data_IF_984988978698
#
_entry.id   IF_984988978698
#
_cell.length_a   1.000
_cell.length_b   1.000
_cell.length_c   1.000
_cell.angle_alpha   90.00
_cell.angle_beta   90.00
_cell.angle_gamma   90.00
#
_symmetry.space_group_name_H-M   'P 1'
#
loop_
_entity.id
_entity.type
_entity.pdbx_description
1 polymer ?
#
# COMPACT_ATOMS: atom_id res chain seq x y z
N UNK A 1 -23.19 -0.60 -11.93
CA UNK A 1 -22.63 0.93 -12.47
C UNK A 1 -23.04 1.79 -10.72
N UNK A 2 -21.61 2.07 -10.19
CA UNK A 2 -21.92 3.13 -8.71
C UNK A 2 -22.14 4.19 -8.97
N UNK A 3 -22.75 4.28 -8.66
CA UNK A 3 -23.37 5.92 -9.09
C UNK A 3 -23.19 6.75 -7.42
N UNK A 4 -22.54 8.05 -7.54
CA UNK A 4 -22.79 8.86 -6.47
C UNK A 4 -24.27 9.62 -6.75
N UNK A 5 -24.33 10.88 -6.00
CA UNK A 5 -25.96 10.34 -5.70
C UNK A 5 -26.92 11.11 -6.33
N UNK A 6 -25.88 11.97 -7.30
CA UNK A 6 -26.39 12.66 -8.73
C UNK A 6 -26.54 11.48 -9.88
N UNK A 7 -25.75 9.89 -10.23
CA UNK A 7 -25.65 9.02 -11.19
C UNK A 7 -26.88 8.58 -10.47
N UNK A 8 -27.31 7.82 -9.63
CA UNK A 8 -28.28 7.21 -9.23
C UNK A 8 -29.73 7.43 -9.34
N UNK A 9 -29.59 9.36 -10.49
CA UNK A 9 -30.81 9.37 -11.35
C UNK A 9 -30.75 8.40 -12.65
N UNK A 10 -29.56 7.99 -12.57
CA UNK A 10 -29.67 7.29 -14.01
C UNK A 10 -29.17 5.81 -14.17
N UNK A 11 -29.06 5.42 -13.04
CA UNK A 11 -28.65 4.03 -12.86
C UNK A 11 -29.92 3.03 -12.97
N UNK A 12 -30.10 2.18 -13.99
CA UNK A 12 -31.00 1.20 -14.06
C UNK A 12 -31.15 0.49 -12.70
N UNK A 13 -30.03 0.29 -12.02
CA UNK A 13 -30.26 -0.46 -10.53
C UNK A 13 -29.67 0.12 -9.45
N UNK A 14 -30.67 0.18 -8.49
CA UNK A 14 -30.10 1.16 -7.57
C UNK A 14 -30.20 -0.25 -5.82
N UNK A 15 -29.29 0.25 -5.00
CA UNK A 15 -28.65 -0.85 -3.92
C UNK A 15 -28.53 0.41 -3.05
N UNK A 16 -29.27 0.49 -1.77
CA UNK A 16 -28.89 0.86 -0.34
C UNK A 16 -27.65 0.05 -0.04
N UNK A 17 -26.89 0.94 0.17
CA UNK A 17 -25.69 0.25 0.79
C UNK A 17 -25.59 0.30 2.82
N UNK A 18 -25.63 -0.87 3.09
CA UNK A 18 -26.00 -1.01 4.43
C UNK A 18 -24.29 -1.69 4.99
N UNK A 19 -23.57 -1.75 4.58
CA UNK A 19 -22.09 -1.84 5.06
C UNK A 19 -20.66 -0.82 4.17
N UNK A 20 -20.14 -0.62 5.63
CA UNK A 20 -19.07 -0.17 5.47
C UNK A 20 -18.06 -0.43 4.28
N UNK A 21 -17.31 -1.68 4.03
CA UNK A 21 -17.01 -2.39 2.91
C UNK A 21 -17.20 -2.76 1.68
N UNK A 22 -16.37 -2.21 0.87
CA UNK A 22 -16.57 -2.21 -0.44
C UNK A 22 -16.80 -4.10 -1.63
N UNK A 23 -16.19 -4.99 -0.76
CA UNK A 23 -16.63 -5.98 -1.54
C UNK A 23 -17.99 -6.63 -1.06
N UNK A 24 -18.86 -6.37 0.28
CA UNK A 24 -20.01 -6.48 0.99
C UNK A 24 -20.92 -5.51 0.14
N UNK A 25 -20.48 -4.70 -0.35
CA UNK A 25 -21.44 -3.46 -0.79
C UNK A 25 -21.60 -4.12 -2.40
N UNK A 26 -20.55 -4.55 -3.03
CA UNK A 26 -20.99 -5.16 -4.15
C UNK A 26 -21.22 -6.78 -4.27
N UNK A 27 -21.19 -7.35 -3.18
CA UNK A 27 -22.21 -8.54 -3.47
C UNK A 27 -23.66 -8.54 -2.60
N UNK A 28 -24.08 -7.30 -2.00
CA UNK A 28 -25.81 -6.60 -2.23
C UNK A 28 -25.79 -6.29 -3.66
N UNK A 29 -25.02 -5.66 -4.48
CA UNK A 29 -25.34 -5.16 -5.44
C UNK A 29 -25.31 -6.30 -6.60
N UNK A 30 -24.86 -7.22 -6.70
CA UNK A 30 -24.78 -8.70 -7.06
C UNK A 30 -25.68 -9.49 -7.02
N UNK A 31 -26.19 -9.09 -5.75
CA UNK A 31 -26.96 -10.80 -4.88
C UNK A 31 -26.48 -12.02 -5.19
N UNK A 32 -25.24 -11.74 -4.77
CA UNK A 32 -23.97 -13.42 -4.52
C UNK A 32 -23.06 -12.87 -3.75
N UNK A 33 -22.98 -13.66 -2.85
CA UNK A 33 -21.65 -13.79 -1.55
C UNK A 33 -20.40 -14.21 -2.64
N UNK A 34 -19.86 -12.53 -2.90
CA UNK A 34 -18.50 -12.93 -3.23
C UNK A 34 -17.56 -13.43 -2.36
N UNK A 35 -17.02 -14.66 -2.52
CA UNK A 35 -15.79 -15.33 -2.03
C UNK A 35 -14.91 -14.34 -1.81
N UNK A 36 -13.94 -13.66 -1.46
CA UNK A 36 -12.53 -13.01 -0.69
C UNK A 36 -11.77 -14.79 -1.69
N UNK A 37 -11.12 -14.55 -2.47
CA UNK A 37 -10.14 -15.63 -2.92
C UNK A 37 -8.93 -14.54 -2.11
N UNK A 38 -7.55 -15.66 -2.03
CA UNK A 38 -6.80 -15.32 -1.44
C UNK A 38 -5.63 -15.47 -3.27
N UNK A 39 -5.08 -14.02 -3.65
CA UNK A 39 -4.16 -14.14 -4.71
C UNK A 39 -3.07 -14.99 -4.29
N UNK A 40 -2.92 -15.42 -5.47
CA UNK A 40 -1.55 -16.27 -5.47
C UNK A 40 -0.20 -15.53 -6.43
N UNK A 41 0.47 -14.95 -5.76
CA UNK A 41 1.31 -14.12 -6.73
C UNK A 41 2.40 -15.44 -7.39
N UNK A 42 2.33 -16.35 -7.32
CA UNK A 42 3.13 -17.11 -8.86
C UNK A 42 2.18 -17.48 -9.58
N UNK A 43 1.01 -17.47 -9.41
CA UNK A 43 0.57 -17.19 -10.88
C UNK A 43 0.50 -15.91 -11.77
N UNK A 44 1.29 -15.18 -11.40
CA UNK A 44 1.43 -13.96 -11.75
C UNK A 44 1.94 -14.17 -13.29
N UNK A 45 2.47 -13.88 -14.66
CA UNK A 45 3.02 -14.16 -15.62
C UNK A 45 4.84 -13.91 -15.44
N UNK A 46 5.17 -14.99 -15.49
CA UNK A 46 6.58 -16.03 -14.92
C UNK A 46 7.54 -14.77 -15.71
N UNK A 47 7.97 -13.72 -16.62
CA UNK A 47 8.72 -12.54 -16.76
C UNK A 47 8.62 -11.18 -15.89
N UNK A 48 7.44 -10.97 -15.35
CA UNK A 48 7.38 -9.95 -13.95
C UNK A 48 8.11 -11.02 -12.85
N UNK A 49 7.47 -12.04 -12.23
CA UNK A 49 8.15 -12.97 -11.43
C UNK A 49 10.04 -13.37 -11.61
N UNK A 50 10.29 -13.55 -12.79
CA UNK A 50 12.23 -13.15 -13.14
C UNK A 50 12.23 -12.07 -12.69
N UNK A 51 11.64 -10.57 -13.28
CA UNK A 51 12.13 -9.76 -13.29
C UNK A 51 12.17 -8.89 -11.90
N UNK A 52 11.27 -9.61 -11.25
CA UNK A 52 11.18 -8.87 -9.29
C UNK A 52 12.32 -10.16 -8.35
N UNK A 53 12.52 -11.28 -9.08
CA UNK A 53 13.84 -11.94 -8.46
C UNK A 53 15.07 -11.38 -8.82
N UNK A 54 15.08 -10.83 -10.43
CA UNK A 54 16.45 -9.92 -10.80
C UNK A 54 16.89 -8.49 -9.84
N UNK A 55 15.55 -7.84 -9.76
CA UNK A 55 15.27 -6.47 -9.01
C UNK A 55 15.48 -6.58 -7.37
N UNK A 56 15.32 -7.69 -6.96
CA UNK A 56 15.36 -7.76 -5.72
C UNK A 56 15.96 -9.55 -4.84
N UNK A 57 17.34 -9.92 -5.60
CA UNK A 57 18.01 -11.12 -5.67
C UNK A 57 17.68 -11.63 -4.11
N UNK A 58 17.97 -10.88 -3.38
CA UNK A 58 18.28 -11.18 -1.19
C UNK A 58 17.21 -11.81 -1.10
N UNK A 59 17.09 -11.36 0.38
CA UNK A 59 16.11 -11.76 1.36
C UNK A 59 16.18 -10.01 2.14
N UNK A 60 15.18 -10.22 3.50
CA UNK A 60 15.36 -9.39 4.58
C UNK A 60 14.98 -7.75 3.89
N UNK A 61 13.92 -7.97 2.95
CA UNK A 61 13.71 -6.42 2.58
C UNK A 61 12.15 -6.24 3.07
N UNK A 62 12.01 -4.86 3.19
CA UNK A 62 11.03 -3.71 3.91
C UNK A 62 10.54 -2.87 2.99
N UNK A 63 9.32 -2.81 2.17
CA UNK A 63 8.77 -2.23 1.16
C UNK A 63 8.02 -1.25 1.99
N UNK A 64 7.81 0.40 1.19
CA UNK A 64 7.70 1.59 1.66
C UNK A 64 6.53 1.73 0.38
N UNK A 65 5.89 2.35 0.55
CA UNK A 65 4.96 2.59 -0.77
C UNK A 65 4.22 3.68 0.51
N UNK A 66 4.65 5.58 -0.18
CA UNK A 66 5.13 6.48 0.45
C UNK A 66 3.98 7.97 -0.56
N UNK A 67 4.12 7.62 -1.75
CA UNK A 67 3.28 8.59 -2.73
C UNK A 67 1.89 8.59 -2.43
N UNK A 68 1.36 9.58 -2.60
CA UNK A 68 -0.03 9.75 -2.95
C UNK A 68 -0.72 10.10 -3.81
N UNK A 69 -1.77 9.78 -4.83
CA UNK A 69 -1.90 10.37 -6.35
C UNK A 69 -2.48 11.74 -6.37
N UNK A 70 -3.36 11.86 -4.96
CA UNK A 70 -3.67 13.35 -5.21
C UNK A 70 -3.63 14.18 -4.12
N UNK A 71 -3.21 15.18 -3.65
CA UNK A 71 -2.36 15.69 -2.59
C UNK A 71 -3.51 16.73 -2.14
N UNK A 72 -4.71 16.65 -2.65
CA UNK A 72 -5.71 17.57 -2.11
C UNK A 72 -6.24 16.68 -0.91
N UNK A 73 -6.31 15.22 -1.08
CA UNK A 73 -6.84 14.32 0.31
C UNK A 73 -5.53 14.40 1.23
N UNK A 74 -5.03 15.03 1.36
CA UNK A 74 -3.83 15.31 2.76
C UNK A 74 -3.72 13.82 3.26
N UNK A 75 -3.06 12.81 2.44
CA UNK A 75 -3.14 11.56 2.77
C UNK A 75 -1.71 11.07 3.55
N UNK A 76 -0.30 12.15 3.05
CA UNK A 76 0.77 11.71 2.53
C UNK A 76 1.15 11.76 4.14
N UNK A 77 2.16 10.64 5.08
CA UNK A 77 2.67 10.54 6.09
C UNK A 77 3.86 11.02 5.72
N UNK A 78 4.63 12.24 6.53
CA UNK A 78 5.92 13.04 6.05
C UNK A 78 7.08 11.68 5.63
N UNK A 79 8.10 12.65 4.33
CA UNK A 79 9.11 11.65 3.59
C UNK A 79 10.03 11.64 4.93
N UNK A 80 10.48 12.83 5.55
CA UNK A 80 11.66 12.54 6.66
C UNK A 80 11.18 11.16 7.70
N UNK A 81 9.70 10.80 7.54
CA UNK A 81 9.53 9.86 9.01
C UNK A 81 9.87 8.51 8.13
N UNK A 82 9.15 8.63 6.43
CA UNK A 82 9.99 7.52 6.10
C UNK A 82 11.17 7.28 6.48
N UNK A 83 12.03 8.18 5.86
CA UNK A 83 13.34 8.40 6.04
C UNK A 83 14.09 7.58 7.52
N UNK A 84 12.96 8.31 8.22
CA UNK A 84 13.39 7.95 9.88
C UNK A 84 13.46 6.27 9.99
N UNK A 85 12.15 6.13 9.51
CA UNK A 85 11.79 4.21 10.08
C UNK A 85 12.65 3.66 9.10
N UNK A 86 13.19 3.85 7.78
CA UNK A 86 13.92 3.15 6.70
C UNK A 86 15.09 3.14 7.72
N UNK A 87 15.86 3.87 7.92
CA UNK A 87 17.48 4.05 8.79
C UNK A 87 16.87 3.11 10.01
N UNK A 88 16.21 3.10 11.14
CA UNK A 88 15.93 2.28 12.16
C UNK A 88 15.39 0.87 11.28
N UNK A 89 14.71 0.24 10.01
CA UNK A 89 14.91 -0.97 9.53
C UNK A 89 16.45 -1.10 8.90
N UNK A 90 17.36 -0.28 8.50
CA UNK A 90 18.74 -0.84 8.34
C UNK A 90 19.40 -1.44 9.89
N UNK A 91 19.32 -0.88 11.19
CA UNK A 91 19.69 -1.62 12.09
C UNK A 91 19.44 -2.61 12.17
N UNK A 92 18.18 -3.15 12.09
CA UNK A 92 17.86 -4.34 12.21
C UNK A 92 17.90 -5.02 10.81
N UNK A 93 19.19 -5.22 9.81
CA UNK A 93 19.41 -5.25 8.95
C UNK A 93 18.52 -5.88 7.50
N UNK A 94 17.12 -4.78 7.79
CA UNK A 94 16.57 -4.62 6.89
C UNK A 94 16.71 -3.83 5.20
N UNK A 95 16.79 -4.00 4.24
CA UNK A 95 17.02 -3.01 3.10
C UNK A 95 15.94 -3.00 2.69
N UNK A 96 15.19 -1.42 2.89
CA UNK A 96 14.66 -0.52 2.46
C UNK A 96 14.67 -0.68 0.75
N UNK A 97 13.03 -0.59 -0.01
CA UNK A 97 12.80 -0.76 -0.73
C UNK A 97 11.31 0.00 -0.82
N UNK A 98 11.84 1.55 -2.02
CA UNK A 98 10.81 2.32 -2.12
C UNK A 98 10.34 2.00 -3.06
N UNK A 99 8.65 1.96 -3.07
CA UNK A 99 7.76 2.29 -4.27
C UNK A 99 7.63 3.77 -4.92
N UNK A 100 8.13 4.05 -5.84
CA UNK A 100 8.12 5.21 -6.77
C UNK A 100 8.73 5.32 -7.92
N UNK A 101 7.59 5.90 -8.60
CA UNK A 101 7.24 6.14 -10.44
C UNK A 101 8.70 7.04 -10.72
N UNK A 102 8.90 6.37 -11.95
CA UNK A 102 10.38 7.45 -12.97
C UNK A 102 10.20 8.68 -12.35
N UNK A 103 9.29 9.20 -12.79
CA UNK A 103 8.85 10.38 -12.37
C UNK A 103 8.75 11.53 -11.10
N UNK A 104 9.22 11.09 -10.52
CA UNK A 104 9.09 11.64 -8.89
C UNK A 104 10.67 11.30 -8.59
N UNK A 105 11.70 11.62 -9.48
CA UNK A 105 13.50 11.73 -9.42
C UNK A 105 13.53 12.63 -8.18
N UNK A 106 12.72 13.71 -7.76
CA UNK A 106 13.42 14.48 -6.94
C UNK A 106 12.57 13.96 -5.10
N UNK A 107 12.07 12.97 -5.09
CA UNK A 107 11.92 12.38 -3.61
C UNK A 107 12.70 11.26 -3.70
N UNK A 108 13.02 10.24 -5.21
CA UNK A 108 14.51 9.51 -4.98
C UNK A 108 15.52 9.55 -4.13
N UNK A 109 16.09 10.84 -5.20
CA UNK A 109 17.14 11.20 -4.68
C UNK A 109 17.23 11.79 -3.23
N UNK A 110 16.02 12.33 -2.91
CA UNK A 110 16.31 13.04 -1.49
C UNK A 110 16.46 11.55 -0.29
N UNK A 111 15.56 10.85 -0.85
CA UNK A 111 15.87 8.85 -0.15
C UNK A 111 17.20 8.38 -0.29
N UNK A 112 17.70 8.43 -1.11
CA UNK A 112 18.98 7.94 -1.98
C UNK A 112 20.13 8.68 -1.09
N UNK A 113 19.94 10.29 -1.07
CA UNK A 113 20.84 11.00 -0.13
C UNK A 113 21.14 10.49 1.64
N UNK A 114 20.24 10.39 2.20
CA UNK A 114 19.92 9.83 3.71
C UNK A 114 19.29 8.05 4.02
N UNK A 115 19.30 7.59 2.86
CA UNK A 115 18.88 6.15 3.17
C UNK A 115 20.21 5.13 2.26
N UNK A 116 21.20 5.17 3.30
CA UNK A 116 22.26 4.16 2.17
C UNK A 116 21.81 3.07 1.73
N UNK A 117 21.97 2.22 0.67
CA UNK A 117 21.64 0.99 0.38
C UNK A 117 19.80 1.05 0.20
N UNK A 118 19.01 2.10 0.09
CA UNK A 118 17.73 2.53 -0.32
C UNK A 118 17.48 1.30 -1.65
N UNK A 119 16.45 0.91 -2.10
CA UNK A 119 16.46 0.42 -3.47
C UNK A 119 15.34 0.76 -4.37
N UNK A 120 15.42 0.94 -5.34
CA UNK A 120 14.26 1.81 -6.26
C UNK A 120 13.83 0.86 -7.22
N UNK A 121 13.24 -0.65 -7.25
CA UNK A 121 13.02 -1.52 -8.51
C UNK A 121 12.58 -1.03 -9.54
N UNK A 122 10.80 -0.70 -9.29
CA UNK A 122 10.34 0.27 -10.67
C UNK A 122 10.89 1.06 -11.34
N UNK A 123 11.84 2.04 -10.39
CA UNK A 123 12.53 2.87 -11.70
C UNK A 123 13.76 1.96 -12.83
N UNK A 124 14.09 1.26 -11.97
CA UNK A 124 14.81 0.03 -12.87
C UNK A 124 14.60 -0.83 -13.96
N UNK A 125 12.91 -0.95 -13.97
CA UNK A 125 12.41 -2.19 -14.68
C UNK A 125 11.64 -1.64 -15.79
N UNK A 126 11.86 -2.18 -17.33
CA UNK A 126 11.18 -1.53 -18.38
C UNK A 126 10.08 -2.09 -18.16
N UNK A 127 9.69 -3.04 -17.49
CA UNK A 127 8.11 -3.41 -17.23
C UNK A 127 7.78 -2.64 -16.04
N UNK A 128 7.10 -1.45 -16.13
CA UNK A 128 6.78 -0.83 -14.71
C UNK A 128 4.75 -0.79 -15.01
N UNK A 129 4.54 -2.03 -14.01
CA UNK A 129 3.24 -2.28 -14.18
C UNK A 129 2.93 -2.57 -12.76
N UNK A 130 1.08 -2.79 -12.70
CA UNK A 130 0.70 -3.08 -11.06
C UNK A 130 1.15 -4.10 -10.61
N UNK A 131 1.24 -5.22 -11.48
CA UNK A 131 1.43 -6.70 -11.38
C UNK A 131 2.63 -7.02 -11.10
N UNK A 132 3.91 -6.19 -11.74
CA UNK A 132 5.55 -6.05 -11.16
C UNK A 132 5.38 -5.71 -9.49
N UNK A 133 4.96 -4.95 -9.43
CA UNK A 133 4.60 -4.35 -7.65
C UNK A 133 3.84 -5.29 -7.45
N UNK A 134 3.17 -6.03 -7.35
CA UNK A 134 2.92 -7.13 -6.82
C UNK A 134 4.06 -8.46 -6.42
N UNK A 135 4.54 -8.48 -7.58
CA UNK A 135 5.50 -9.70 -7.57
C UNK A 135 6.82 -8.95 -6.30
N UNK A 136 7.41 -7.76 -6.89
CA UNK A 136 8.65 -7.32 -6.30
C UNK A 136 7.86 -7.21 -4.44
N UNK A 137 6.19 -7.04 -4.78
CA UNK A 137 6.04 -7.13 -2.97
C UNK A 137 6.30 -9.23 -2.58
N UNK A 138 6.02 -10.05 -2.99
CA UNK A 138 6.09 -11.09 -2.46
C UNK A 138 7.63 -11.34 -2.46
N UNK A 139 8.41 -10.60 -2.74
CA UNK A 139 9.91 -10.36 -2.08
C UNK A 139 10.52 -10.16 -0.96
N UNK A 140 9.01 -9.63 -0.37
CA UNK A 140 9.97 -8.38 1.32
C UNK A 140 9.32 -9.30 2.07
N UNK A 141 9.59 -9.39 3.39
CA UNK A 141 9.54 -9.77 4.59
C UNK A 141 8.02 -9.02 5.21
N UNK A 142 8.26 -7.35 5.19
CA UNK A 142 7.29 -6.41 5.22
C UNK A 142 6.94 -5.24 4.38
N UNK A 143 6.26 -4.48 4.93
CA UNK A 143 5.49 -3.74 4.11
C UNK A 143 4.98 -2.32 4.68
N UNK A 144 5.34 -1.42 4.69
CA UNK A 144 4.96 0.15 5.42
C UNK A 144 3.92 0.99 4.18
N UNK A 145 2.57 0.93 4.24
CA UNK A 145 2.21 2.38 3.42
C UNK A 145 1.13 2.76 3.91
N UNK A 146 0.87 4.23 3.07
CA UNK A 146 0.00 4.71 3.28
C UNK A 146 -1.34 4.22 2.27
N UNK A 147 -2.84 5.10 2.81
CA UNK A 147 -3.75 4.68 2.22
C UNK A 147 -3.83 5.23 0.45
N UNK A 148 -3.14 4.49 -0.46
CA UNK A 148 -2.90 4.33 -1.78
C UNK A 148 -3.45 3.26 -2.63
N UNK A 149 -3.27 3.77 -4.15
CA UNK A 149 -2.97 1.58 -4.72
C UNK A 149 -2.29 1.13 -4.69
N UNK A 150 -0.93 1.57 -4.70
CA UNK A 150 0.19 0.35 -4.10
C UNK A 150 -0.25 -0.22 -3.16
N UNK A 151 -0.84 0.42 -1.67
CA UNK A 151 -1.13 -0.30 -1.07
C UNK A 151 -2.03 -1.92 -1.42
N UNK A 152 -3.01 -1.83 -1.75
CA UNK A 152 -3.40 -2.69 -2.55
C UNK A 152 -2.83 -4.17 -3.40
N UNK A 153 -2.04 -3.16 -4.50
CA UNK A 153 -0.89 -4.24 -4.53
C UNK A 153 0.06 -4.78 -3.95
N UNK A 154 0.30 -4.12 -2.77
CA UNK A 154 1.25 -5.05 -2.17
C UNK A 154 0.57 -6.24 -0.91
N UNK A 155 -0.87 -5.52 -0.77
CA UNK A 155 -1.49 -6.33 -0.40
C UNK A 155 -2.18 -7.84 -0.68
N UNK A 156 -2.01 -8.19 -1.87
CA UNK A 156 -1.88 -9.10 -3.03
C UNK A 156 -0.77 -10.01 -2.74
N UNK A 157 0.00 -9.70 -2.20
CA UNK A 157 1.49 -10.60 -1.81
C UNK A 157 1.03 -11.48 -0.62
N UNK A 158 0.04 -10.83 0.07
CA UNK A 158 -0.46 -11.35 1.61
C UNK A 158 0.44 -11.67 2.66
N UNK A 159 1.61 -10.64 2.60
CA UNK A 159 2.85 -10.57 3.51
C UNK A 159 2.29 -9.54 4.74
N UNK A 160 3.31 -9.52 5.90
CA UNK A 160 3.04 -8.45 7.19
C UNK A 160 3.18 -7.10 6.43
N UNK A 161 2.23 -6.31 6.61
CA UNK A 161 1.77 -4.78 6.37
C UNK A 161 1.13 -4.20 6.86
N UNK A 162 1.63 -2.54 7.29
CA UNK A 162 1.38 -1.69 7.94
C UNK A 162 0.56 -0.69 7.49
N UNK A 163 -0.74 -0.78 7.24
CA UNK A 163 -0.99 0.57 6.72
C UNK A 163 -1.66 1.70 7.88
N UNK A 164 -1.24 3.07 7.06
CA UNK A 164 -1.31 4.23 7.79
C UNK A 164 -2.78 4.87 7.44
N UNK A 165 -3.83 4.90 7.92
CA UNK A 165 -4.82 5.94 7.94
C UNK A 165 -4.90 7.52 8.22
N UNK A 166 -5.10 8.84 7.52
CA UNK A 166 -5.39 9.91 8.31
C UNK A 166 -7.03 10.34 8.10
N UNK A 167 -7.12 11.03 7.04
CA UNK A 167 -8.64 11.72 6.47
C UNK A 167 -9.39 10.50 5.74
N UNK A 168 -9.07 9.32 5.51
CA UNK A 168 -10.04 8.29 4.75
C UNK A 168 -10.33 7.34 6.03
N UNK A 169 -11.33 6.52 5.99
CA UNK A 169 -12.33 5.40 6.37
C UNK A 169 -11.24 4.35 5.84
N UNK A 170 -10.76 4.10 7.29
CA UNK A 170 -9.74 2.52 7.11
C UNK A 170 -10.30 1.33 6.98
N UNK A 171 -11.99 1.28 7.91
CA UNK A 171 -12.92 0.52 7.45
C UNK A 171 -13.32 -0.29 5.82
N UNK A 172 -13.26 1.35 5.54
CA UNK A 172 -14.12 1.24 3.68
C UNK A 172 -12.62 0.52 2.98
N UNK A 173 -11.44 0.82 3.33
CA UNK A 173 -10.23 0.79 2.29
C UNK A 173 -9.59 -0.02 2.54
N UNK A 174 -9.18 0.02 3.55
CA UNK A 174 -7.87 -0.90 4.03
C UNK A 174 -8.19 -2.77 3.63
N UNK A 175 -7.15 -3.74 3.06
CA UNK A 175 -7.54 -4.57 2.69
C UNK A 175 -7.62 -5.39 4.18
N UNK A 176 -8.12 -6.58 3.96
CA UNK A 176 -9.00 -7.42 4.83
C UNK A 176 -8.18 -8.44 4.44
N UNK A 177 -6.25 -8.67 4.58
CA UNK A 177 -6.13 -9.64 4.69
C UNK A 177 -5.38 -9.89 6.26
N UNK A 178 -5.32 -11.49 6.38
CA UNK A 178 -5.12 -11.22 8.14
C UNK A 178 -4.05 -10.93 9.03
N UNK A 179 -2.68 -10.78 7.61
CA UNK A 179 -1.20 -10.59 7.91
C UNK A 179 -1.09 -8.34 8.18
N UNK A 180 -2.31 -7.58 7.60
CA UNK A 180 -2.31 -6.26 7.79
C UNK A 180 -3.22 -5.52 9.23
N UNK A 181 -2.01 -4.96 9.75
CA UNK A 181 -2.08 -3.93 10.60
C UNK A 181 -1.94 -2.54 10.66
N UNK A 182 -3.49 -1.94 10.84
CA UNK A 182 -3.86 -0.72 10.70
C UNK A 182 -3.54 0.18 11.87
N UNK A 183 -2.62 1.25 11.50
CA UNK A 183 -2.86 2.70 12.45
C UNK A 183 -3.39 3.74 11.60
N UNK A 184 -4.49 3.81 12.69
CA UNK A 184 -5.46 4.85 12.10
C UNK A 184 -5.21 6.14 12.80
N UNK A 185 -4.94 7.50 12.57
CA UNK A 185 -5.15 8.29 13.44
C UNK A 185 -6.20 8.91 14.35
N UNK A 186 -7.60 8.56 13.48
CA UNK A 186 -8.42 9.26 14.01
C UNK A 186 -8.99 8.10 15.39
N UNK A 187 -8.34 6.92 15.15
CA UNK A 187 -8.72 6.21 16.75
C UNK A 187 -8.01 5.94 17.77
N UNK A 188 -6.35 5.98 17.39
CA UNK A 188 -5.44 6.35 17.98
C UNK A 188 -5.13 7.92 18.68
N UNK A 189 -5.42 8.56 18.04
CA UNK A 189 -4.74 9.91 18.39
C UNK A 189 -6.13 11.20 18.03
N UNK A 190 -7.51 10.56 18.00
CA UNK A 190 -8.38 11.61 17.41
C UNK A 190 -8.37 12.53 16.56
N UNK A 191 -7.46 12.40 15.63
CA UNK A 191 -7.12 13.31 14.75
C UNK A 191 -7.26 12.89 12.97
N UNK A 192 -7.90 13.56 12.17
CA UNK A 192 -7.79 13.15 10.54
C UNK A 192 -5.94 13.41 10.10
N UNK A 193 -5.27 13.95 10.74
CA UNK A 193 -4.21 14.05 10.47
C UNK A 193 -2.97 13.19 10.58
N UNK A 194 -2.64 12.19 9.57
CA UNK A 194 -2.17 10.88 9.43
C UNK A 194 -0.66 11.53 9.91
N UNK A 195 -0.22 12.78 10.15
CA UNK A 195 1.54 13.18 10.59
C UNK A 195 1.49 12.71 11.98
N UNK A 196 0.08 12.78 12.57
CA UNK A 196 0.17 11.96 14.53
C UNK A 196 0.61 10.76 14.42
N UNK A 197 0.51 10.22 13.59
CA UNK A 197 0.83 8.68 13.44
C UNK A 197 3.00 8.64 13.96
N UNK A 198 3.14 8.24 14.85
CA UNK A 198 4.90 8.64 15.59
C UNK A 198 5.40 7.46 14.00
N UNK A 199 6.84 7.52 14.66
CA UNK A 199 8.21 6.41 14.32
C UNK A 199 7.82 5.61 14.84
N UNK A 200 7.87 5.50 15.88
CA UNK A 200 7.88 4.24 16.89
C UNK A 200 6.73 3.82 16.64
N UNK A 201 5.05 4.55 17.20
CA UNK A 201 4.18 3.70 16.46
C UNK A 201 3.88 2.66 15.56
N UNK A 202 4.92 2.77 14.17
CA UNK A 202 5.37 2.09 13.09
C UNK A 202 6.10 0.81 13.27
N UNK A 203 7.71 1.11 14.25
CA UNK A 203 8.71 0.37 14.13
C UNK A 203 8.45 -0.67 15.67
N UNK A 204 7.50 -0.48 16.31
CA UNK A 204 7.48 -1.73 17.38
C UNK A 204 6.38 -2.25 16.75
N UNK A 205 5.66 -2.31 15.53
CA UNK A 205 4.78 -3.14 14.64
C UNK A 205 5.46 -3.72 13.60
N UNK A 206 6.90 -3.64 13.49
CA UNK A 206 7.94 -4.37 12.48
C UNK A 206 8.45 -5.80 13.48
#
# INVERSE_FOLDING_TARGET
>A
FYSTTFGNLFSSKKVKYNSKNHVENLSIFLNEKIKMINFNPNKLPKNLISEAKKLLPKSNYIGFSITQGNEYRKKSWSIYKFISLANKSLIKNKTPVFFIEKNQEHIIDKIKNQVPGALFPETKSEMPCPALVTALSSRLDHAVSIDNGVMHMISLADIPMIVLFGPTNSEKFAPKNNHVKILDSKKIYKTKNIGSITVDDVYNLI
#
